data_IF_381587718964
#
_entry.id   IF_381587718964
#
_cell.length_a   1.000
_cell.length_b   1.000
_cell.length_c   1.000
_cell.angle_alpha   90.00
_cell.angle_beta   90.00
_cell.angle_gamma   90.00
#
_symmetry.space_group_name_H-M   'P 1'
#
loop_
_entity.id
_entity.type
_entity.pdbx_description
1 polymer ?
#
# COMPACT_ATOMS: atom_id res chain seq x y z
N UNK A 1 -12.03 72.29 11.76
CA UNK A 1 -12.31 72.58 9.88
C UNK A 1 -11.73 71.20 9.66
N UNK A 2 -10.49 71.45 9.69
CA UNK A 2 -9.67 69.82 9.14
C UNK A 2 -9.90 68.76 9.02
N UNK A 3 -10.16 68.53 10.49
CA UNK A 3 -10.83 67.42 10.94
C UNK A 3 -11.85 66.59 10.41
N UNK A 4 -12.46 67.50 10.12
CA UNK A 4 -14.18 67.37 9.33
C UNK A 4 -13.60 66.89 7.77
N UNK A 5 -12.84 67.56 7.13
CA UNK A 5 -12.42 67.50 5.92
C UNK A 5 -11.88 66.46 5.49
N UNK A 6 -10.70 65.86 5.98
CA UNK A 6 -10.11 64.85 6.73
C UNK A 6 -10.99 63.28 6.58
N UNK A 7 -12.21 63.68 7.49
CA UNK A 7 -12.93 62.53 7.72
C UNK A 7 -14.26 62.27 6.73
N UNK A 8 -14.57 63.31 5.87
CA UNK A 8 -15.11 63.21 4.23
C UNK A 8 -14.67 62.70 3.36
N UNK A 9 -13.61 62.94 3.08
CA UNK A 9 -12.11 62.18 2.29
C UNK A 9 -11.75 60.79 2.90
N UNK A 10 -12.33 60.32 3.95
CA UNK A 10 -11.94 58.78 4.42
C UNK A 10 -12.94 57.90 4.52
N UNK A 11 -14.12 58.75 4.33
CA UNK A 11 -15.64 57.96 4.28
C UNK A 11 -15.11 57.38 2.85
N UNK A 12 -15.29 58.40 1.61
CA UNK A 12 -15.00 58.52 0.45
C UNK A 12 -13.86 57.35 0.15
N UNK A 13 -12.97 57.70 0.42
CA UNK A 13 -11.64 56.67 0.44
C UNK A 13 -12.26 54.86 0.48
N UNK A 14 -13.16 54.90 1.97
CA UNK A 14 -13.67 53.56 2.13
C UNK A 14 -14.25 53.05 1.56
N UNK A 15 -15.05 53.54 0.70
CA UNK A 15 -15.93 53.63 -0.29
C UNK A 15 -15.64 52.95 -1.73
N UNK A 16 -14.44 53.88 -2.12
CA UNK A 16 -13.84 53.62 -3.26
C UNK A 16 -12.98 52.57 -3.14
N UNK A 17 -12.53 52.21 -1.97
CA UNK A 17 -11.54 50.74 -1.88
C UNK A 17 -12.45 49.77 -1.82
N UNK A 18 -13.35 49.67 -1.14
CA UNK A 18 -14.53 47.91 -1.39
C UNK A 18 -15.35 48.37 -2.76
N UNK A 19 -15.23 49.36 -3.47
CA UNK A 19 -15.84 48.93 -5.00
C UNK A 19 -14.66 49.01 -5.99
N UNK A 20 -13.57 48.88 -6.01
CA UNK A 20 -12.36 48.52 -6.45
C UNK A 20 -12.03 46.92 -6.22
N UNK A 21 -11.78 46.90 -4.84
CA UNK A 21 -11.91 45.46 -4.25
C UNK A 21 -12.98 44.70 -4.61
N UNK A 22 -14.70 45.17 -4.91
CA UNK A 22 -15.57 44.29 -5.69
C UNK A 22 -15.03 43.88 -6.69
N UNK A 23 -14.44 44.61 -7.16
CA UNK A 23 -14.52 44.57 -8.99
C UNK A 23 -13.09 43.74 -9.20
N UNK A 24 -12.10 44.00 -8.44
CA UNK A 24 -11.16 43.03 -8.05
C UNK A 24 -11.36 41.22 -8.26
N UNK A 25 -11.96 41.08 -7.36
CA UNK A 25 -12.50 40.03 -6.96
C UNK A 25 -13.73 39.67 -7.96
N UNK A 26 -14.20 39.85 -8.81
CA UNK A 26 -14.88 40.02 -10.16
C UNK A 26 -14.03 39.18 -11.28
N UNK A 27 -12.97 39.91 -11.37
CA UNK A 27 -12.18 39.78 -12.49
C UNK A 27 -10.92 38.39 -11.48
N UNK A 28 -11.02 38.63 -10.90
CA UNK A 28 -10.25 37.40 -10.06
C UNK A 28 -10.64 36.06 -10.53
N UNK A 29 -12.22 36.29 -9.68
CA UNK A 29 -13.05 34.74 -9.72
C UNK A 29 -13.02 34.38 -11.40
N UNK A 30 -13.23 35.64 -12.34
CA UNK A 30 -13.53 35.34 -13.26
C UNK A 30 -12.02 34.79 -13.94
N UNK A 31 -11.18 35.18 -13.87
CA UNK A 31 -10.17 34.55 -14.41
C UNK A 31 -9.37 33.45 -13.90
N UNK A 32 -9.90 32.90 -12.67
CA UNK A 32 -9.00 31.48 -11.65
C UNK A 32 -10.52 30.16 -12.26
N UNK A 33 -11.67 31.08 -12.73
CA UNK A 33 -12.67 30.39 -13.47
C UNK A 33 -12.05 29.74 -14.55
N UNK A 34 -11.70 30.58 -15.45
CA UNK A 34 -11.05 30.26 -17.14
C UNK A 34 -9.71 29.54 -16.54
N UNK A 35 -8.81 29.68 -15.80
CA UNK A 35 -7.37 28.84 -15.38
C UNK A 35 -8.59 27.00 -14.86
N UNK A 36 -9.11 27.66 -14.22
CA UNK A 36 -9.68 25.96 -13.88
C UNK A 36 -10.32 25.31 -15.36
N UNK A 37 -11.03 26.14 -16.14
CA UNK A 37 -11.26 25.47 -17.63
C UNK A 37 -10.16 24.86 -18.41
N UNK A 38 -9.08 25.40 -18.10
CA UNK A 38 -7.96 25.31 -18.95
C UNK A 38 -7.09 23.88 -18.17
N UNK A 39 -7.04 23.92 -17.09
CA UNK A 39 -6.82 22.64 -16.32
C UNK A 39 -7.49 21.59 -16.63
N UNK A 40 -8.88 21.60 -16.23
CA UNK A 40 -9.88 20.32 -16.75
C UNK A 40 -9.85 20.23 -18.11
N UNK A 41 -9.64 21.16 -19.12
CA UNK A 41 -9.23 20.89 -20.58
C UNK A 41 -7.57 20.01 -20.46
N UNK A 42 -7.02 20.43 -19.73
CA UNK A 42 -5.60 19.84 -20.19
C UNK A 42 -5.64 18.39 -19.22
N UNK A 43 -6.94 17.94 -18.51
CA UNK A 43 -6.98 16.43 -17.39
C UNK A 43 -7.80 15.81 -18.72
N UNK A 44 -8.16 16.20 -19.94
CA UNK A 44 -9.04 15.37 -20.95
C UNK A 44 -8.04 14.50 -21.37
N UNK A 45 -6.84 14.90 -21.57
CA UNK A 45 -5.51 14.19 -21.81
C UNK A 45 -4.55 13.49 -21.67
N UNK A 46 -4.33 14.39 -20.20
CA UNK A 46 -3.60 13.74 -19.10
C UNK A 46 -3.90 13.05 -17.90
N UNK A 47 -3.81 12.14 -17.55
CA UNK A 47 -4.65 10.93 -16.26
C UNK A 47 -3.79 11.55 -15.02
N UNK A 48 -4.80 12.40 -14.38
CA UNK A 48 -4.57 13.36 -13.38
C UNK A 48 -5.57 12.71 -12.33
N UNK A 49 -4.85 12.56 -11.23
CA UNK A 49 -5.56 12.32 -9.90
C UNK A 49 -6.19 13.53 -9.49
N UNK A 50 -7.48 13.63 -8.73
CA UNK A 50 -8.17 14.23 -8.34
C UNK A 50 -8.23 15.85 -9.17
N UNK A 51 -7.87 15.83 -10.14
CA UNK A 51 -8.03 17.29 -11.21
C UNK A 51 -9.80 17.99 -10.80
N UNK A 52 -10.48 16.95 -10.27
CA UNK A 52 -12.05 17.87 -10.01
C UNK A 52 -11.80 18.99 -9.21
N UNK A 53 -10.84 18.69 -7.65
CA UNK A 53 -10.55 19.24 -6.68
C UNK A 53 -9.45 20.26 -7.18
N UNK A 54 -8.74 20.03 -7.96
CA UNK A 54 -7.51 21.06 -8.52
C UNK A 54 -8.24 22.20 -9.06
N UNK A 55 -9.42 22.27 -10.20
CA UNK A 55 -9.83 23.09 -10.72
C UNK A 55 -10.22 23.88 -9.47
N UNK A 56 -11.15 23.28 -8.22
CA UNK A 56 -11.70 24.52 -7.25
C UNK A 56 -10.36 25.48 -6.63
N UNK A 57 -9.37 24.81 -6.87
CA UNK A 57 -8.06 25.48 -6.17
C UNK A 57 -7.74 26.69 -6.74
N UNK A 58 -7.95 26.40 -8.31
CA UNK A 58 -7.33 27.48 -9.15
C UNK A 58 -8.63 28.70 -9.04
N UNK A 59 -9.57 28.32 -8.88
CA UNK A 59 -11.01 29.20 -8.60
C UNK A 59 -10.30 29.96 -7.08
N UNK A 60 -10.56 29.48 -6.18
CA UNK A 60 -9.98 30.11 -4.88
C UNK A 60 -8.69 30.68 -5.15
N UNK A 61 -7.48 30.06 -5.79
CA UNK A 61 -6.15 30.98 -6.30
C UNK A 61 -6.20 32.36 -6.92
N UNK A 62 -7.34 32.41 -7.67
CA UNK A 62 -7.64 34.00 -8.19
C UNK A 62 -8.49 34.80 -7.32
N UNK A 63 -9.65 34.26 -6.70
CA UNK A 63 -9.80 35.04 -5.87
C UNK A 63 -9.35 35.47 -4.41
N UNK A 64 -7.97 35.10 -4.19
CA UNK A 64 -7.26 34.89 -2.91
C UNK A 64 -6.36 35.85 -3.78
N UNK A 65 -5.75 36.00 -4.87
CA UNK A 65 -4.57 36.62 -5.52
C UNK A 65 -5.26 37.84 -5.38
N UNK A 66 -6.77 38.13 -6.36
CA UNK A 66 -7.08 39.55 -6.06
C UNK A 66 -7.75 40.18 -4.95
N UNK A 67 -8.21 39.02 -4.01
CA UNK A 67 -8.02 40.07 -2.62
C UNK A 67 -6.85 40.37 -1.65
N UNK A 68 -6.00 39.44 -1.96
CA UNK A 68 -3.98 39.91 -1.67
C UNK A 68 -3.89 41.67 -2.23
N UNK A 69 -4.14 41.26 -3.51
CA UNK A 69 -3.91 42.48 -4.30
C UNK A 69 -4.62 43.69 -3.83
N UNK A 70 -6.07 43.32 -4.12
CA UNK A 70 -6.95 44.72 -3.65
C UNK A 70 -6.72 45.18 -1.70
N UNK A 71 -5.91 44.42 -1.15
CA UNK A 71 -5.96 44.65 0.07
C UNK A 71 -4.55 45.72 0.53
N UNK A 72 -3.57 45.28 -0.94
CA UNK A 72 -2.16 46.00 -1.18
C UNK A 72 -2.45 47.26 -1.63
N UNK A 73 -3.29 47.21 -2.68
CA UNK A 73 -3.19 48.15 -3.56
C UNK A 73 -4.59 49.32 -3.28
N UNK A 74 -4.14 50.09 -1.79
CA UNK A 74 -5.23 50.44 -0.65
C UNK A 74 -5.21 52.01 -1.78
N UNK A 75 -6.34 52.93 -2.12
CA UNK A 75 -6.32 54.43 -2.31
C UNK A 75 -5.48 55.52 -1.49
N UNK A 76 -4.59 56.05 -1.64
CA UNK A 76 -4.59 57.06 -0.87
C UNK A 76 -5.31 58.26 -0.82
N UNK A 77 -5.34 58.76 0.07
CA UNK A 77 -5.87 60.18 0.50
C UNK A 77 -6.27 61.14 -0.89
N UNK A 78 -5.05 61.62 -1.22
CA UNK A 78 -4.65 62.20 -2.59
C UNK A 78 -5.58 61.53 -3.68
N UNK A 79 -5.90 60.15 -3.93
CA UNK A 79 -6.60 59.45 -4.72
C UNK A 79 -8.02 59.66 -4.39
N UNK A 80 -8.27 59.82 -3.59
CA UNK A 80 -10.06 59.96 -3.09
C UNK A 80 -10.29 61.22 -3.56
N UNK A 81 -9.59 62.43 -3.06
CA UNK A 81 -9.38 64.03 -3.55
C UNK A 81 -10.12 63.71 -4.66
N UNK A 82 -8.90 63.41 -5.61
CA UNK A 82 -9.03 63.54 -6.90
C UNK A 82 -10.34 63.37 -7.55
N UNK A 83 -10.69 61.54 -7.06
CA UNK A 83 -11.80 60.78 -7.39
C UNK A 83 -13.33 62.23 -7.10
N UNK A 84 -13.45 62.47 -6.20
CA UNK A 84 -14.18 63.77 -5.76
C UNK A 84 -13.78 65.23 -6.81
N UNK A 85 -12.68 65.57 -7.23
CA UNK A 85 -12.22 66.46 -7.35
C UNK A 85 -12.75 66.41 -9.07
N UNK A 86 -12.63 64.81 -9.61
CA UNK A 86 -13.14 64.42 -11.13
C UNK A 86 -14.53 64.57 -10.97
N UNK A 87 -15.30 64.62 -10.58
CA UNK A 87 -16.54 64.71 -10.33
C UNK A 87 -17.31 66.53 -10.56
N UNK A 88 -16.91 67.04 -11.08
CA UNK A 88 -17.27 68.64 -11.04
C UNK A 88 -17.21 69.46 -10.18
N UNK A 89 -15.65 69.32 -8.98
CA UNK A 89 -14.94 69.68 -8.02
C UNK A 89 -14.27 70.57 -8.33
N UNK A 90 -13.36 70.89 -9.50
CA UNK A 90 -12.32 71.89 -10.09
C UNK A 90 -11.44 71.81 -9.31
N UNK A 91 -10.73 70.79 -8.53
CA UNK A 91 -9.29 70.65 -7.69
C UNK A 91 -9.86 71.01 -6.41
N UNK A 92 -10.86 71.18 -5.84
CA UNK A 92 -11.58 72.24 -4.77
C UNK A 92 -11.20 71.67 -3.34
N UNK A 93 -11.18 70.43 -3.48
CA UNK A 93 -10.66 69.41 -2.23
C UNK A 93 -9.30 68.80 -2.40
N UNK A 94 -8.19 68.92 -3.49
CA UNK A 94 -7.51 69.01 -3.53
C UNK A 94 -6.76 70.20 -2.95
N UNK A 95 -6.75 71.06 -3.27
CA UNK A 95 -6.28 72.57 -2.82
C UNK A 95 -6.65 72.83 -1.89
N UNK A 96 -7.55 72.61 -1.08
CA UNK A 96 -8.14 72.80 0.65
C UNK A 96 -7.49 71.84 1.53
N UNK A 97 -6.71 70.42 1.14
CA UNK A 97 -6.03 69.66 1.37
C UNK A 97 -4.80 70.10 1.39
N UNK A 98 -4.45 70.51 0.33
CA UNK A 98 -2.88 70.58 0.26
C UNK A 98 -2.30 72.45 1.01
N UNK A 99 -3.10 73.46 1.65
CA UNK A 99 -3.48 74.58 2.59
C UNK A 99 -4.16 74.25 3.77
N UNK A 100 -3.75 72.57 4.30
CA UNK A 100 -4.60 72.30 5.27
C UNK A 100 -3.97 73.55 6.74
N UNK A 101 -2.46 73.74 6.78
CA UNK A 101 -2.25 73.86 8.04
C UNK A 101 -2.30 75.76 7.93
N UNK A 102 -2.34 76.28 6.76
CA UNK A 102 -2.27 77.67 6.66
C UNK A 102 -3.65 78.31 7.02
N UNK A 103 -3.31 79.55 7.68
CA UNK A 103 -3.90 80.74 8.88
C UNK A 103 -4.83 81.41 7.59
N UNK A 104 -4.09 81.39 6.35
CA UNK A 104 -4.40 82.66 5.59
C UNK A 104 -6.08 83.11 5.56
N UNK A 105 -6.34 84.24 5.49
CA UNK A 105 -8.51 84.33 5.45
C UNK A 105 -8.42 83.32 4.40
N UNK A 106 -7.87 83.65 3.04
CA UNK A 106 -8.05 83.02 1.54
C UNK A 106 -8.47 81.59 2.02
N UNK A 107 -7.25 80.77 2.84
CA UNK A 107 -7.43 79.28 2.60
C UNK A 107 -8.43 78.95 3.59
N UNK A 108 -8.99 80.11 4.63
CA UNK A 108 -10.01 79.47 5.52
C UNK A 108 -11.44 79.37 4.68
N UNK A 109 -11.67 80.42 4.13
CA UNK A 109 -12.72 80.57 2.94
C UNK A 109 -12.77 79.36 1.83
N UNK A 110 -11.46 79.01 1.43
CA UNK A 110 -11.53 77.76 0.71
C UNK A 110 -11.84 76.71 1.16
N UNK A 111 -11.81 76.18 2.84
CA UNK A 111 -11.56 74.98 3.17
C UNK A 111 -13.08 74.92 3.77
N UNK A 112 -13.98 76.06 3.87
CA UNK A 112 -15.32 76.14 4.16
C UNK A 112 -15.83 75.87 2.93
N UNK A 113 -15.56 76.43 1.71
CA UNK A 113 -15.99 76.01 0.61
C UNK A 113 -15.78 73.97 0.00
N UNK A 114 -14.76 73.55 0.31
CA UNK A 114 -14.65 71.89 0.39
C UNK A 114 -15.57 71.62 1.15
N UNK A 115 -15.82 71.70 1.99
CA UNK A 115 -16.29 70.93 3.63
C UNK A 115 -18.04 71.19 3.08
N UNK A 116 -18.49 72.17 2.07
CA UNK A 116 -19.55 72.57 1.94
C UNK A 116 -19.81 71.27 0.40
N UNK A 117 -18.81 71.74 -0.21
CA UNK A 117 -19.49 70.41 -1.50
C UNK A 117 -18.67 69.26 -0.91
N UNK A 118 -17.67 68.56 0.24
CA UNK A 118 -17.70 67.47 0.39
C UNK A 118 -19.05 66.44 1.12
N UNK A 119 -20.01 67.56 2.23
CA UNK A 119 -20.97 67.02 2.25
C UNK A 119 -22.07 66.67 1.33
N UNK A 120 -21.81 67.53 0.41
CA UNK A 120 -22.87 67.17 -0.94
C UNK A 120 -22.41 66.28 -1.66
N UNK A 121 -21.42 65.88 -2.06
CA UNK A 121 -20.74 65.00 -2.52
C UNK A 121 -21.08 63.32 -1.93
N UNK A 122 -21.19 63.42 -0.69
CA UNK A 122 -21.69 62.25 0.45
C UNK A 122 -23.07 62.20 0.27
N UNK A 123 -23.89 62.82 -0.08
CA UNK A 123 -24.98 62.86 0.11
C UNK A 123 -25.44 62.44 -1.31
N UNK A 124 -25.01 62.36 -2.42
CA UNK A 124 -24.74 62.12 -3.46
C UNK A 124 -23.68 60.71 -3.72
N UNK A 125 -22.85 60.12 -3.21
CA UNK A 125 -22.36 59.29 -3.06
C UNK A 125 -22.70 57.89 -3.55
N UNK A 126 -23.98 57.40 -3.01
CA UNK A 126 -24.46 56.09 -3.61
C UNK A 126 -24.66 56.23 -4.80
N UNK A 127 -25.39 57.17 -5.54
CA UNK A 127 -25.34 57.51 -6.98
C UNK A 127 -24.45 57.51 -7.91
N UNK A 128 -23.55 57.86 -7.60
CA UNK A 128 -22.04 58.48 -8.22
C UNK A 128 -20.94 57.23 -7.80
N UNK A 129 -20.84 56.85 -6.77
CA UNK A 129 -20.00 55.38 -6.38
C UNK A 129 -21.15 54.07 -6.43
N UNK A 130 -21.46 53.32 -7.63
CA UNK A 130 -21.96 52.06 -7.70
C UNK A 130 -21.52 51.09 -7.24
N UNK A 131 -22.13 50.11 -6.41
CA UNK A 131 -21.46 49.11 -6.25
C UNK A 131 -22.15 47.99 -7.20
N UNK A 132 -21.13 47.34 -8.28
CA UNK A 132 -21.12 46.56 -9.04
C UNK A 132 -20.11 46.48 -9.79
N UNK A 133 -20.53 44.69 -10.13
CA UNK A 133 -19.17 44.02 -10.75
C UNK A 133 -19.60 44.32 -12.59
N UNK A 134 -18.51 44.66 -12.95
CA UNK A 134 -18.59 45.18 -14.37
C UNK A 134 -19.23 43.38 -14.87
N UNK A 135 -20.19 43.84 -16.26
CA UNK A 135 -20.77 43.48 -17.36
C UNK A 135 -19.76 42.44 -17.64
N UNK A 136 -18.64 42.38 -18.23
CA UNK A 136 -17.84 42.03 -18.77
C UNK A 136 -17.30 40.72 -17.79
N UNK A 137 -16.82 40.93 -16.57
CA UNK A 137 -16.48 40.15 -16.02
C UNK A 137 -17.79 38.75 -14.99
N UNK A 138 -18.84 39.51 -15.20
CA UNK A 138 -20.43 38.68 -15.12
C UNK A 138 -20.35 37.82 -16.37
N UNK A 139 -20.36 38.24 -17.47
CA UNK A 139 -20.22 37.44 -18.31
C UNK A 139 -19.25 36.45 -18.84
N UNK A 140 -18.05 36.85 -18.52
CA UNK A 140 -17.14 35.70 -18.72
C UNK A 140 -16.97 34.57 -17.73
N UNK A 141 -16.82 35.04 -16.50
CA UNK A 141 -17.35 34.12 -15.33
C UNK A 141 -18.34 33.22 -15.06
N UNK A 142 -19.40 34.15 -15.62
CA UNK A 142 -20.79 33.27 -15.91
C UNK A 142 -20.33 31.84 -16.93
N UNK A 143 -20.08 32.89 -18.32
CA UNK A 143 -19.60 31.49 -19.48
C UNK A 143 -18.48 30.70 -18.82
N UNK A 144 -17.86 30.96 -18.21
CA UNK A 144 -16.37 30.34 -17.65
C UNK A 144 -16.96 29.01 -16.91
N UNK A 145 -17.89 29.55 -15.92
CA UNK A 145 -18.29 28.51 -15.15
C UNK A 145 -19.15 27.76 -15.50
N UNK A 146 -20.31 28.22 -16.26
CA UNK A 146 -21.03 27.00 -17.61
C UNK A 146 -20.13 26.08 -17.94
N UNK A 147 -18.56 26.31 -18.59
CA UNK A 147 -18.29 25.70 -19.38
C UNK A 147 -17.44 24.37 -18.54
N UNK A 148 -17.03 24.96 -17.09
CA UNK A 148 -16.25 24.26 -16.25
C UNK A 148 -17.75 22.66 -15.91
N UNK A 149 -18.73 23.55 -15.71
CA UNK A 149 -19.69 21.94 -15.23
C UNK A 149 -20.28 21.24 -16.78
N UNK A 150 -20.15 21.63 -17.48
CA UNK A 150 -20.31 20.74 -18.97
C UNK A 150 -19.22 19.56 -18.71
N UNK A 151 -17.67 20.44 -18.56
CA UNK A 151 -16.30 20.04 -18.96
C UNK A 151 -16.10 18.97 -17.55
N UNK A 152 -16.42 19.26 -16.69
CA UNK A 152 -16.69 18.57 -15.19
C UNK A 152 -18.39 17.60 -15.59
N UNK A 153 -18.85 17.51 -15.81
CA UNK A 153 -20.07 16.35 -16.24
C UNK A 153 -19.71 15.41 -17.38
N UNK A 154 -18.58 15.27 -18.56
CA UNK A 154 -18.81 15.08 -19.21
C UNK A 154 -17.66 13.80 -18.48
N UNK A 155 -17.78 12.45 -18.62
CA UNK A 155 -17.10 11.25 -18.58
C UNK A 155 -15.96 11.30 -19.18
N UNK A 156 -15.10 11.38 -18.40
CA UNK A 156 -13.70 11.43 -18.79
C UNK A 156 -12.85 10.56 -18.77
N UNK A 157 -13.02 9.58 -19.75
CA UNK A 157 -11.85 8.03 -19.98
C UNK A 157 -10.86 7.88 -19.11
N UNK A 158 -9.83 9.08 -18.95
CA UNK A 158 -8.75 9.14 -18.22
C UNK A 158 -9.19 8.62 -16.83
N UNK A 159 -9.97 8.50 -16.49
CA UNK A 159 -10.89 8.33 -14.95
C UNK A 159 -11.01 7.13 -14.87
N UNK A 160 -11.09 6.74 -15.79
CA UNK A 160 -10.78 4.79 -15.70
C UNK A 160 -10.03 4.48 -15.43
N UNK A 161 -8.83 4.89 -15.89
CA UNK A 161 -7.62 4.60 -16.32
C UNK A 161 -6.92 4.94 -14.64
N UNK A 162 -7.21 5.95 -14.08
CA UNK A 162 -6.46 6.23 -12.54
C UNK A 162 -7.42 5.51 -11.61
N UNK A 163 -8.37 4.89 -11.57
CA UNK A 163 -9.06 4.00 -10.94
C UNK A 163 -8.89 2.62 -11.06
N UNK A 164 -8.59 2.71 -12.44
CA UNK A 164 -7.62 1.18 -12.65
C UNK A 164 -6.32 1.44 -11.66
N UNK A 165 -5.66 2.00 -11.98
CA UNK A 165 -4.42 1.87 -11.23
C UNK A 165 -4.39 1.77 -9.84
N UNK A 166 -5.21 2.53 -9.41
CA UNK A 166 -5.66 2.86 -8.19
C UNK A 166 -6.13 0.97 -7.61
N UNK A 167 -6.53 0.35 -8.64
CA UNK A 167 -7.29 -1.19 -7.98
C UNK A 167 -6.13 -1.66 -7.42
N UNK A 168 -4.99 -1.63 -8.87
CA UNK A 168 -3.69 -2.02 -9.17
C UNK A 168 -2.81 -1.97 -7.74
N UNK A 169 -2.93 -1.02 -7.33
CA UNK A 169 -1.91 -0.68 -6.18
C UNK A 169 -2.53 -1.40 -5.05
N UNK A 170 -3.69 -1.33 -5.22
CA UNK A 170 -4.11 -1.88 -3.68
C UNK A 170 -4.50 -3.12 -3.33
N UNK A 171 -4.47 -3.92 -4.82
CA UNK A 171 -4.57 -5.59 -4.91
C UNK A 171 -3.22 -5.66 -4.62
N UNK A 172 -1.76 -5.29 -5.09
CA UNK A 172 -0.83 -4.94 -4.77
C UNK A 172 -0.40 -5.34 -2.96
N UNK A 173 -1.21 -4.17 -2.55
CA UNK A 173 -0.69 -3.94 -1.01
C UNK A 173 -1.96 -5.14 -0.78
N UNK A 174 -2.90 -6.11 -0.41
CA UNK A 174 -3.09 -6.60 -0.02
C UNK A 174 -2.35 -7.97 -0.53
N UNK A 175 -1.90 -8.36 -1.31
CA UNK A 175 -0.99 -9.33 -1.62
C UNK A 175 0.23 -9.74 -0.58
N UNK A 176 0.75 -8.01 -0.47
CA UNK A 176 1.67 -8.11 -0.13
C UNK A 176 1.65 -8.00 1.68
N UNK A 177 0.84 -7.51 2.07
CA UNK A 177 -0.13 -7.71 3.49
C UNK A 177 -0.25 -8.97 3.78
N UNK A 178 -0.81 -10.18 2.32
CA UNK A 178 -0.64 -11.39 2.58
C UNK A 178 0.35 -12.41 2.89
N UNK A 179 1.33 -12.19 1.74
CA UNK A 179 2.68 -12.87 1.97
C UNK A 179 2.93 -12.31 3.40
N UNK A 180 3.47 -11.22 3.96
CA UNK A 180 3.81 -10.84 5.73
C UNK A 180 2.93 -11.83 6.62
N UNK A 181 1.55 -12.25 6.30
CA UNK A 181 1.53 -12.83 7.24
C UNK A 181 1.66 -14.29 7.04
N UNK A 182 1.39 -14.55 5.69
CA UNK A 182 2.43 -16.35 5.46
C UNK A 182 3.27 -16.44 6.10
N UNK A 183 4.40 -15.58 6.07
CA UNK A 183 5.85 -15.13 6.61
C UNK A 183 5.31 -15.14 7.82
N UNK A 184 5.16 -14.69 8.56
CA UNK A 184 4.56 -14.78 10.35
C UNK A 184 4.08 -16.00 10.68
N UNK A 185 3.39 -16.68 9.47
CA UNK A 185 2.92 -18.26 10.24
C UNK A 185 3.89 -18.96 10.28
N UNK A 186 4.84 -18.92 9.26
CA UNK A 186 6.12 -19.62 9.12
C UNK A 186 7.09 -19.73 10.25
N UNK A 187 7.29 -18.19 10.57
CA UNK A 187 8.30 -18.06 11.58
C UNK A 187 7.93 -18.26 13.26
N UNK A 188 6.40 -18.25 13.43
CA UNK A 188 6.05 -18.70 14.50
C UNK A 188 5.93 -20.03 14.74
N UNK A 189 6.13 -21.05 13.65
CA UNK A 189 6.42 -22.62 14.04
C UNK A 189 7.95 -22.48 14.60
N UNK A 190 8.12 -22.75 15.64
CA UNK A 190 9.00 -22.62 16.27
C UNK A 190 9.69 -24.29 15.88
N UNK A 191 10.93 -24.35 15.27
CA UNK A 191 11.80 -25.87 15.30
C UNK A 191 11.78 -26.40 13.76
N UNK A 192 11.64 -25.45 12.51
CA UNK A 192 11.38 -25.84 11.20
C UNK A 192 12.74 -26.04 10.73
N UNK A 193 13.88 -25.77 10.89
CA UNK A 193 15.45 -26.16 10.54
C UNK A 193 16.30 -25.62 9.30
N UNK A 194 16.30 -26.01 8.14
CA UNK A 194 16.93 -25.15 6.92
C UNK A 194 15.79 -25.32 6.02
N UNK A 195 14.61 -26.17 5.92
CA UNK A 195 13.79 -25.90 5.15
C UNK A 195 12.54 -24.54 5.73
N UNK A 196 12.24 -24.41 6.71
CA UNK A 196 11.64 -22.99 6.91
C UNK A 196 11.99 -22.10 6.62
N UNK A 197 13.63 -21.78 6.31
CA UNK A 197 14.64 -20.81 5.94
C UNK A 197 14.24 -20.43 4.40
N UNK A 198 14.08 -21.87 3.80
CA UNK A 198 13.83 -21.25 2.16
C UNK A 198 12.51 -21.01 1.79
N UNK A 199 11.76 -20.94 2.76
CA UNK A 199 9.71 -20.93 2.16
C UNK A 199 10.13 -19.44 2.77
N UNK A 200 11.00 -19.16 3.67
CA UNK A 200 10.75 -17.79 4.74
C UNK A 200 11.47 -16.55 3.68
N UNK A 201 12.82 -17.17 3.05
CA UNK A 201 13.53 -16.50 2.00
C UNK A 201 12.70 -16.27 0.90
N UNK A 202 11.86 -17.20 0.25
CA UNK A 202 10.86 -17.08 -0.75
C UNK A 202 9.79 -16.14 -0.63
N UNK A 203 9.31 -16.38 0.60
CA UNK A 203 8.13 -15.51 0.90
C UNK A 203 8.96 -14.08 1.49
N UNK A 204 9.70 -13.76 1.79
CA UNK A 204 10.58 -12.38 1.95
C UNK A 204 10.62 -11.67 0.64
N UNK A 205 11.15 -12.69 -0.22
CA UNK A 205 11.52 -11.73 -1.33
C UNK A 205 10.42 -11.93 -2.31
N UNK A 206 9.46 -12.42 -2.26
CA UNK A 206 7.60 -11.86 -2.69
C UNK A 206 7.55 -10.78 -1.93
N UNK A 207 7.64 -10.73 -0.75
CA UNK A 207 7.22 -9.15 -0.12
C UNK A 207 7.82 -7.98 -0.62
N UNK A 208 9.46 -8.50 -0.27
CA UNK A 208 10.16 -7.21 -1.19
C UNK A 208 9.42 -6.59 -2.53
N UNK A 209 9.45 -8.01 -3.73
CA UNK A 209 9.15 -7.60 -5.06
C UNK A 209 8.16 -7.08 -5.42
N UNK A 210 6.90 -7.50 -4.56
CA UNK A 210 5.59 -6.62 -4.49
C UNK A 210 5.82 -5.45 -3.94
N UNK A 211 6.36 -5.26 -2.88
CA UNK A 211 6.44 -3.59 -2.85
C UNK A 211 6.91 -2.71 -3.20
N UNK A 212 7.91 -3.32 -4.90
CA UNK A 212 8.27 -2.65 -5.53
C UNK A 212 7.92 -2.44 -6.74
N UNK A 213 6.52 -3.24 -6.97
CA UNK A 213 6.10 -3.62 -7.80
C UNK A 213 5.09 -2.32 -8.37
N UNK A 214 4.98 -1.62 -9.88
CA UNK A 214 3.87 -0.56 -9.73
C UNK A 214 2.79 -1.19 -10.81
N UNK A 215 2.55 -2.39 -11.76
CA UNK A 215 1.73 -2.95 -12.09
C UNK A 215 1.33 -3.92 -11.58
N UNK A 216 -0.35 -4.23 -12.15
CA UNK A 216 -0.24 -5.48 -11.82
C UNK A 216 0.30 -6.84 -12.76
N UNK A 217 0.70 -6.28 -13.78
CA UNK A 217 1.46 -7.31 -14.91
C UNK A 217 2.86 -8.12 -13.74
N UNK A 218 3.61 -7.10 -13.42
CA UNK A 218 4.88 -7.42 -12.36
C UNK A 218 5.29 -8.16 -11.13
N UNK A 219 3.70 -7.43 -10.27
CA UNK A 219 3.53 -8.33 -9.34
C UNK A 219 2.99 -9.59 -9.29
N UNK A 220 1.97 -10.05 -10.52
CA UNK A 220 1.56 -11.22 -11.13
C UNK A 220 2.62 -12.43 -11.70
N UNK A 221 3.80 -11.96 -12.14
CA UNK A 221 4.69 -11.77 -12.58
C UNK A 221 5.69 -12.63 -11.38
N UNK A 222 5.93 -12.26 -10.27
CA UNK A 222 6.44 -12.62 -8.82
C UNK A 222 5.64 -13.38 -8.23
N UNK A 223 3.83 -13.79 -8.12
CA UNK A 223 3.59 -14.24 -7.64
C UNK A 223 3.93 -15.49 -8.18
N UNK A 224 3.77 -15.65 -9.64
CA UNK A 224 3.98 -17.22 -10.25
C UNK A 224 5.38 -17.59 -10.19
N UNK A 225 6.05 -16.79 -10.00
CA UNK A 225 7.69 -17.33 -9.88
C UNK A 225 7.60 -17.99 -8.01
N UNK A 226 6.81 -17.39 -6.97
CA UNK A 226 7.05 -17.42 -6.19
C UNK A 226 6.51 -19.43 -5.93
N UNK A 227 5.35 -19.28 -6.52
CA UNK A 227 4.35 -20.43 -6.60
C UNK A 227 4.90 -21.23 -6.94
N UNK A 228 5.87 -21.41 -8.10
CA UNK A 228 6.49 -22.29 -8.78
C UNK A 228 7.52 -22.79 -7.69
N UNK A 229 8.29 -22.33 -6.85
CA UNK A 229 9.59 -22.02 -5.95
C UNK A 229 9.08 -23.08 -4.59
N UNK A 230 7.81 -22.46 -4.30
CA UNK A 230 6.87 -23.12 -3.57
C UNK A 230 6.54 -24.71 -3.65
N UNK A 231 6.08 -24.83 -4.83
CA UNK A 231 5.50 -26.28 -5.45
C UNK A 231 6.97 -26.81 -5.38
N UNK A 232 7.91 -26.86 -6.24
CA UNK A 232 9.19 -27.45 -6.22
C UNK A 232 9.51 -27.78 -4.53
N UNK A 233 9.69 -26.61 -4.10
CA UNK A 233 10.02 -26.83 -2.33
C UNK A 233 8.77 -27.86 -1.70
N UNK A 234 7.56 -27.88 -1.91
CA UNK A 234 6.60 -29.21 -1.23
C UNK A 234 7.06 -30.42 -1.91
N UNK A 235 6.97 -30.10 -3.73
CA UNK A 235 7.72 -31.69 -4.24
C UNK A 235 9.17 -32.45 -3.50
N UNK A 236 9.80 -31.66 -3.40
CA UNK A 236 11.17 -31.77 -2.86
C UNK A 236 11.07 -32.52 -1.13
N UNK A 237 10.54 -31.79 -0.21
CA UNK A 237 9.81 -32.51 1.12
C UNK A 237 8.36 -33.75 0.46
N UNK A 238 7.86 -33.56 -0.08
CA UNK A 238 7.10 -35.11 -0.36
C UNK A 238 8.07 -35.88 -0.63
N UNK A 239 8.88 -35.70 -2.03
CA UNK A 239 9.72 -36.97 -2.13
C UNK A 239 10.56 -37.42 -0.52
N UNK A 240 11.11 -36.58 0.28
CA UNK A 240 11.49 -36.99 1.44
C UNK A 240 10.60 -37.79 2.40
N UNK A 241 9.11 -37.37 2.23
CA UNK A 241 8.06 -37.90 3.16
C UNK A 241 7.89 -39.54 2.57
N UNK A 242 7.99 -39.70 1.21
CA UNK A 242 7.62 -40.73 0.39
C UNK A 242 8.55 -41.76 0.40
N UNK A 243 9.99 -41.34 0.95
CA UNK A 243 11.01 -42.24 1.21
C UNK A 243 10.78 -42.83 2.56
N UNK A 244 10.66 -41.80 3.41
CA UNK A 244 10.33 -42.12 4.88
C UNK A 244 9.10 -43.05 5.11
N UNK A 245 7.80 -43.05 4.10
CA UNK A 245 7.28 -44.09 4.53
C UNK A 245 7.74 -45.30 3.82
N UNK A 246 8.53 -45.23 2.69
CA UNK A 246 8.57 -46.64 2.24
C UNK A 246 9.61 -47.39 2.91
N UNK A 247 10.93 -46.39 4.17
CA UNK A 247 11.59 -47.20 4.77
C UNK A 247 10.55 -47.34 6.34
N UNK A 248 9.57 -46.99 6.58
CA UNK A 248 8.94 -47.63 7.73
C UNK A 248 8.17 -48.82 7.17
N UNK A 249 7.69 -48.94 5.88
CA UNK A 249 7.15 -49.42 5.44
C UNK A 249 7.92 -51.24 5.18
N UNK A 250 9.27 -50.64 5.18
CA UNK A 250 10.19 -52.16 4.73
C UNK A 250 10.39 -52.67 6.63
N UNK A 251 10.11 -51.54 7.64
CA UNK A 251 10.53 -52.29 8.79
C UNK A 251 9.00 -52.63 8.88
N UNK A 252 8.08 -52.22 9.14
CA UNK A 252 6.73 -53.46 9.04
C UNK A 252 6.58 -54.84 9.02
N UNK A 253 7.24 -54.99 7.66
CA UNK A 253 6.90 -56.02 6.75
C UNK A 253 8.05 -57.06 7.43
N UNK A 254 8.77 -56.62 8.65
CA UNK A 254 10.44 -57.12 9.53
C UNK A 254 9.46 -57.44 10.60
N UNK A 255 9.33 -59.06 11.08
CA UNK A 255 8.63 -59.97 12.14
C UNK A 255 9.18 -58.83 13.50
N UNK A 256 10.04 -58.55 13.66
CA UNK A 256 10.70 -58.43 15.06
C UNK A 256 10.62 -56.44 15.04
N UNK A 257 10.06 -55.77 13.45
CA UNK A 257 9.98 -54.30 13.88
C UNK A 257 8.77 -53.73 13.29
N UNK A 258 7.68 -54.78 13.11
CA UNK A 258 6.64 -54.38 12.64
C UNK A 258 5.77 -53.23 13.38
N UNK A 259 6.10 -53.37 14.79
CA UNK A 259 5.47 -52.90 15.51
C UNK A 259 6.15 -51.10 15.55
N UNK A 260 7.40 -50.71 15.38
CA UNK A 260 8.34 -49.86 15.01
C UNK A 260 7.80 -49.04 13.27
N UNK A 261 7.98 -49.87 12.70
CA UNK A 261 6.78 -49.58 11.38
C UNK A 261 6.04 -49.27 10.91
N UNK A 262 4.82 -49.51 12.16
CA UNK A 262 3.50 -48.62 12.23
C UNK A 262 3.57 -47.71 13.08
N UNK A 263 4.33 -47.94 14.30
CA UNK A 263 3.77 -46.48 15.57
C UNK A 263 5.27 -45.53 13.75
N UNK A 264 5.69 -45.39 13.40
CA UNK A 264 6.15 -44.43 12.37
C UNK A 264 5.74 -44.05 11.15
N UNK A 265 4.10 -44.88 10.93
CA UNK A 265 3.73 -44.91 9.57
C UNK A 265 2.61 -44.45 10.34
N UNK A 266 1.86 -44.63 11.66
CA UNK A 266 1.00 -44.13 11.92
C UNK A 266 1.11 -42.47 12.93
N UNK A 267 2.42 -42.63 12.91
CA UNK A 267 3.21 -40.65 13.62
C UNK A 267 2.40 -40.99 15.08
N UNK A 268 2.09 -41.85 16.10
CA UNK A 268 1.67 -42.02 17.00
C UNK A 268 2.56 -41.49 17.79
N UNK A 269 2.19 -40.13 18.67
CA UNK A 269 2.37 -39.87 19.84
C UNK A 269 2.62 -40.66 21.20
N UNK A 270 4.22 -40.98 21.68
CA UNK A 270 4.27 -42.17 22.74
C UNK A 270 4.32 -43.68 21.91
N UNK A 271 3.91 -43.61 20.75
CA UNK A 271 4.15 -45.19 20.02
C UNK A 271 5.45 -45.66 20.44
N UNK A 272 6.26 -45.27 20.27
CA UNK A 272 7.56 -45.60 19.96
C UNK A 272 7.95 -46.30 21.38
N UNK A 273 8.07 -45.60 22.35
CA UNK A 273 8.56 -46.75 23.44
C UNK A 273 8.00 -47.95 23.69
N UNK A 274 6.54 -48.40 23.14
CA UNK A 274 6.27 -49.35 23.40
C UNK A 274 6.25 -50.29 22.30
N UNK A 275 6.41 -49.81 20.94
CA UNK A 275 7.41 -50.35 20.17
C UNK A 275 8.59 -51.32 20.27
N UNK A 276 9.37 -50.27 20.93
CA UNK A 276 10.92 -50.90 20.96
C UNK A 276 10.71 -51.49 22.47
N UNK A 277 9.94 -51.68 22.82
CA UNK A 277 9.66 -52.20 24.09
C UNK A 277 8.81 -54.03 23.73
N UNK A 278 8.07 -53.94 22.43
CA UNK A 278 7.45 -54.81 22.21
C UNK A 278 8.63 -55.59 21.09
N UNK A 279 9.39 -54.64 20.53
CA UNK A 279 10.99 -55.19 19.42
C UNK A 279 11.70 -56.37 20.73
N UNK A 280 12.21 -55.54 22.30
CA UNK A 280 12.69 -56.54 22.76
C UNK A 280 12.33 -57.19 23.35
N UNK A 281 10.83 -57.49 23.70
CA UNK A 281 10.11 -58.86 24.18
C UNK A 281 9.89 -60.38 22.89
N UNK A 282 10.46 -59.76 21.63
CA UNK A 282 9.92 -60.37 20.50
C UNK A 282 11.76 -60.79 20.22
N UNK A 283 12.52 -59.83 20.55
CA UNK A 283 13.85 -60.16 20.29
C UNK A 283 14.79 -61.25 21.96
N UNK A 284 14.09 -61.17 22.17
CA UNK A 284 14.09 -62.25 23.91
C UNK A 284 13.56 -63.56 23.69
N UNK A 285 12.91 -63.98 23.13
CA UNK A 285 12.12 -65.01 22.37
C UNK A 285 12.85 -65.59 21.07
N UNK A 286 13.93 -64.99 20.17
CA UNK A 286 14.24 -65.42 19.17
C UNK A 286 15.53 -66.37 19.49
N UNK A 287 15.92 -67.67 18.38
CA UNK A 287 16.91 -68.16 18.52
C UNK A 287 18.48 -67.56 17.66
N UNK A 288 19.46 -68.35 17.57
CA UNK A 288 20.32 -67.54 17.53
C UNK A 288 20.81 -67.33 15.97
N UNK A 289 19.95 -68.02 15.42
CA UNK A 289 19.67 -68.56 14.11
C UNK A 289 19.01 -67.03 13.28
N UNK A 290 17.79 -67.13 14.43
CA UNK A 290 16.72 -66.00 14.18
C UNK A 290 17.61 -64.48 14.35
N UNK A 291 18.23 -64.09 15.15
CA UNK A 291 19.00 -63.21 15.33
C UNK A 291 20.16 -62.96 14.47
N UNK A 292 20.55 -63.95 14.14
CA UNK A 292 21.34 -63.20 12.91
C UNK A 292 20.67 -63.09 11.21
N UNK A 293 19.60 -64.05 11.06
CA UNK A 293 19.03 -63.26 9.92
C UNK A 293 18.42 -61.84 9.99
N UNK A 294 17.82 -61.78 11.32
CA UNK A 294 17.14 -60.49 11.66
C UNK A 294 18.68 -58.98 11.80
N UNK A 295 19.80 -59.46 12.24
CA UNK A 295 20.96 -58.68 12.10
C UNK A 295 21.31 -58.52 10.49
N UNK A 296 21.20 -59.08 9.66
CA UNK A 296 21.43 -59.19 7.99
C UNK A 296 20.25 -58.16 7.72
N UNK A 297 19.22 -57.98 7.92
CA UNK A 297 17.65 -57.76 7.43
C UNK A 297 17.97 -56.26 8.17
N UNK A 298 18.49 -55.68 9.12
CA UNK A 298 18.66 -54.60 9.84
C UNK A 298 19.97 -53.99 9.05
N UNK A 299 20.89 -54.72 8.61
CA UNK A 299 21.93 -54.09 8.50
C UNK A 299 21.70 -53.63 6.64
N UNK A 300 20.94 -53.93 6.53
CA UNK A 300 19.85 -53.95 4.83
C UNK A 300 19.10 -52.84 4.68
N UNK A 301 18.36 -52.64 5.60
CA UNK A 301 17.41 -51.92 6.62
C UNK A 301 18.29 -50.49 6.53
N UNK A 302 19.52 -50.60 7.42
CA UNK A 302 20.29 -48.81 7.65
C UNK A 302 20.96 -48.53 6.27
N UNK A 303 21.29 -49.09 4.89
CA UNK A 303 21.83 -48.77 3.78
C UNK A 303 20.29 -48.12 3.05
N UNK A 304 19.14 -48.29 3.25
CA UNK A 304 17.76 -47.55 2.99
C UNK A 304 17.24 -46.81 3.61
N UNK A 305 18.21 -46.41 4.77
CA UNK A 305 17.84 -45.53 6.06
C UNK A 305 17.41 -43.79 5.52
N UNK A 306 16.28 -43.59 5.63
CA UNK A 306 15.86 -42.29 5.05
C UNK A 306 15.32 -41.72 5.58
N UNK A 307 16.06 -40.18 6.31
CA UNK A 307 15.40 -39.02 6.93
C UNK A 307 15.29 -37.68 6.47
N UNK A 308 14.51 -37.16 6.23
CA UNK A 308 14.12 -35.75 5.95
C UNK A 308 15.43 -34.40 5.85
N UNK A 309 16.67 -34.96 6.85
CA UNK A 309 17.45 -34.31 6.74
C UNK A 309 18.64 -35.01 7.20
N UNK A 310 20.17 -34.68 6.43
CA UNK A 310 20.86 -35.74 6.22
C UNK A 310 21.84 -36.50 7.71
N UNK A 311 21.70 -35.34 8.46
CA UNK A 311 22.13 -35.67 9.95
C UNK A 311 21.18 -36.13 10.63
N UNK A 312 19.64 -36.79 10.41
CA UNK A 312 19.23 -37.85 11.16
C UNK A 312 19.15 -38.76 10.16
N UNK A 313 19.05 -38.83 9.26
CA UNK A 313 19.71 -40.22 8.72
C UNK A 313 20.80 -41.04 8.67
N UNK A 314 22.07 -40.02 8.62
CA UNK A 314 23.03 -40.54 9.77
C UNK A 314 23.56 -41.41 10.69
N UNK A 315 22.36 -40.78 11.42
CA UNK A 315 22.52 -41.22 13.13
C UNK A 315 22.02 -42.55 13.03
N UNK A 316 20.41 -42.17 12.24
CA UNK A 316 19.54 -43.57 11.77
C UNK A 316 20.47 -44.48 11.51
N UNK A 317 20.88 -44.28 10.28
CA UNK A 317 21.91 -45.59 10.00
C UNK A 317 22.96 -46.06 10.51
N UNK A 318 23.43 -45.23 11.70
CA UNK A 318 24.80 -45.56 12.19
C UNK A 318 24.23 -46.18 13.55
N UNK A 319 23.03 -46.09 14.29
CA UNK A 319 22.36 -46.36 15.09
C UNK A 319 21.48 -47.92 14.58
N UNK A 320 21.27 -48.15 13.45
CA UNK A 320 20.27 -49.30 12.19
C UNK A 320 21.74 -50.42 12.38
N UNK A 321 23.28 -50.25 11.98
CA UNK A 321 24.29 -51.04 11.61
C UNK A 321 25.40 -51.44 12.87
N UNK A 322 24.84 -50.29 13.91
CA UNK A 322 24.99 -50.92 15.36
C UNK A 322 24.63 -51.80 15.89
N UNK A 323 23.22 -51.84 15.83
CA UNK A 323 21.95 -52.68 16.36
C UNK A 323 22.36 -53.89 15.77
N UNK A 324 22.76 -54.07 14.47
CA UNK A 324 22.95 -55.36 13.39
C UNK A 324 23.87 -55.95 14.27
N UNK A 325 24.97 -55.33 14.04
CA UNK A 325 26.49 -55.58 14.82
C UNK A 325 25.88 -56.75 15.89
N UNK A 326 25.45 -55.92 16.94
CA UNK A 326 25.31 -56.53 17.83
C UNK A 326 24.47 -57.55 18.65
N UNK A 327 23.34 -57.13 17.39
CA UNK A 327 22.21 -58.84 17.29
C UNK A 327 23.24 -59.99 16.48
N UNK A 328 23.87 -59.50 15.15
CA UNK A 328 24.86 -60.48 15.23
C UNK A 328 25.54 -61.46 16.13
N UNK A 329 26.15 -60.64 17.48
CA UNK A 329 26.99 -60.85 18.66
C UNK A 329 26.05 -61.69 19.34
N UNK A 330 24.65 -62.17 19.14
CA UNK A 330 23.97 -62.82 20.23
C UNK A 330 22.79 -61.78 20.95
N UNK A 331 23.52 -60.66 20.74
CA UNK A 331 22.77 -59.59 22.43
C UNK A 331 22.39 -58.32 21.90
N UNK A 332 21.47 -57.49 22.20
CA UNK A 332 21.60 -56.20 21.98
C UNK A 332 22.03 -54.97 23.37
N UNK A 333 22.29 -54.48 23.25
CA UNK A 333 23.10 -53.38 24.70
C UNK A 333 21.94 -52.53 25.04
N UNK A 334 21.96 -52.16 25.79
CA UNK A 334 21.29 -51.08 26.35
C UNK A 334 21.44 -49.96 25.88
N UNK A 335 22.79 -49.26 25.52
CA UNK A 335 23.31 -48.37 24.60
C UNK A 335 23.12 -48.47 23.39
N UNK A 336 22.95 -49.63 22.66
CA UNK A 336 22.40 -49.78 21.49
C UNK A 336 20.84 -49.22 20.84
N UNK A 337 20.31 -49.92 21.97
CA UNK A 337 18.57 -49.62 22.08
C UNK A 337 18.33 -48.46 22.13
N UNK A 338 18.89 -47.35 23.23
CA UNK A 338 18.93 -46.54 23.54
C UNK A 338 19.11 -45.20 22.85
N UNK A 339 20.57 -46.04 22.30
CA UNK A 339 20.38 -44.96 20.55
C UNK A 339 20.01 -45.21 19.65
N UNK A 340 19.74 -46.34 19.38
CA UNK A 340 18.21 -46.40 18.04
C UNK A 340 17.09 -45.68 18.78
N UNK A 341 16.60 -46.04 19.64
CA UNK A 341 15.87 -44.96 20.17
C UNK A 341 15.20 -43.58 19.98
N UNK A 342 16.25 -42.92 20.08
CA UNK A 342 16.56 -41.41 19.83
C UNK A 342 17.11 -41.55 18.55
N UNK A 343 17.72 -42.21 17.53
CA UNK A 343 17.83 -41.88 16.11
C UNK A 343 16.32 -42.02 15.40
N UNK A 344 15.80 -42.99 15.65
CA UNK A 344 14.26 -43.25 15.72
C UNK A 344 13.37 -42.15 15.85
N UNK A 345 13.23 -41.78 17.23
CA UNK A 345 12.44 -40.87 17.64
C UNK A 345 12.84 -39.34 16.67
N UNK A 346 14.13 -39.15 16.78
CA UNK A 346 14.87 -38.05 15.79
C UNK A 346 14.11 -37.80 14.05
N UNK A 347 14.31 -38.77 13.73
CA UNK A 347 13.75 -39.50 12.20
C UNK A 347 12.68 -39.35 12.06
N UNK A 348 11.70 -39.69 13.28
CA UNK A 348 10.01 -39.21 12.83
C UNK A 348 9.89 -37.81 13.41
N UNK A 349 10.30 -37.36 13.94
CA UNK A 349 9.91 -35.64 14.66
C UNK A 349 10.75 -35.05 12.96
N UNK A 350 11.43 -35.27 12.59
CA UNK A 350 12.16 -34.88 10.79
C UNK A 350 11.12 -35.44 9.91
N UNK A 351 10.44 -37.02 9.79
CA UNK A 351 9.35 -36.75 9.07
C UNK A 351 7.95 -35.91 9.35
N UNK A 352 7.71 -35.74 10.06
CA UNK A 352 6.77 -34.71 10.91
C UNK A 352 6.96 -33.01 10.68
N UNK A 353 8.20 -32.82 10.46
CA UNK A 353 8.24 -31.83 10.84
C UNK A 353 8.80 -31.21 8.49
N UNK A 354 8.73 -32.33 7.96
CA UNK A 354 8.82 -32.36 6.76
C UNK A 354 7.46 -32.15 6.08
N UNK A 355 6.81 -33.19 6.70
CA UNK A 355 5.05 -33.18 5.88
C UNK A 355 4.50 -32.07 6.16
N UNK A 356 4.65 -31.68 7.74
CA UNK A 356 4.11 -29.96 8.00
C UNK A 356 4.03 -29.09 6.68
N UNK A 357 5.62 -28.96 6.67
CA UNK A 357 6.62 -28.06 5.61
C UNK A 357 5.57 -28.24 4.45
N UNK A 358 6.09 -29.29 4.32
CA UNK A 358 4.93 -29.70 2.38
C UNK A 358 3.77 -28.92 2.41
N UNK A 359 3.09 -29.39 3.36
CA UNK A 359 1.48 -28.91 3.80
C UNK A 359 1.07 -27.41 3.47
N UNK A 360 1.98 -26.54 4.15
CA UNK A 360 2.20 -25.13 4.24
C UNK A 360 2.64 -24.80 2.86
N UNK A 361 4.07 -24.86 2.15
CA UNK A 361 4.20 -24.82 1.36
C UNK A 361 3.21 -24.85 0.54
N UNK A 362 2.40 -26.06 0.12
CA UNK A 362 1.21 -26.44 -0.78
C UNK A 362 0.06 -25.21 -0.39
N UNK A 363 -0.26 -25.02 1.18
CA UNK A 363 -1.62 -24.19 1.45
C UNK A 363 -0.84 -22.66 0.95
N UNK A 364 0.18 -22.43 0.87
CA UNK A 364 0.98 -21.43 0.57
C UNK A 364 0.79 -21.30 -1.16
N UNK A 365 0.85 -21.85 -1.95
CA UNK A 365 1.09 -21.72 -3.16
C UNK A 365 -0.47 -21.74 -3.51
N UNK A 366 -1.28 -22.82 -2.92
CA UNK A 366 -2.75 -22.25 -3.38
C UNK A 366 -3.19 -21.26 -2.99
N UNK A 367 -2.86 -20.57 -1.44
CA UNK A 367 -3.37 -19.24 -1.34
C UNK A 367 -3.70 -18.11 -2.79
N UNK A 368 -1.97 -18.07 -2.33
CA UNK A 368 -1.10 -17.22 -3.77
C UNK A 368 -1.94 -17.36 -5.19
N UNK A 369 -2.01 -18.78 -5.88
CA UNK A 369 -2.86 -18.75 -6.98
C UNK A 369 -4.38 -18.15 -6.90
N UNK A 370 -5.03 -18.51 -5.43
CA UNK A 370 -6.66 -17.65 -5.36
C UNK A 370 -6.36 -16.34 -5.01
N UNK A 371 -5.60 -15.93 -4.84
CA UNK A 371 -5.21 -14.34 -4.89
C UNK A 371 -5.01 -13.85 -6.05
N UNK A 372 -4.24 -14.22 -6.59
CA UNK A 372 -3.10 -14.16 -8.27
C UNK A 372 -4.80 -14.06 -9.70
N UNK A 373 -5.33 -14.81 -9.09
CA UNK A 373 -6.45 -15.63 -10.37
C UNK A 373 -7.53 -14.28 -10.91
N UNK A 374 -7.97 -13.65 -9.82
CA UNK A 374 -8.91 -12.07 -10.51
C UNK A 374 -8.38 -11.28 -10.90
N UNK A 375 -6.64 -10.57 -10.84
CA UNK A 375 -6.69 -9.81 -11.86
C UNK A 375 -5.98 -10.39 -12.57
N UNK A 376 -5.60 -11.53 -12.65
CA UNK A 376 -5.10 -12.38 -14.05
C UNK A 376 -6.30 -12.13 -14.79
N UNK A 377 -7.42 -12.65 -14.48
CA UNK A 377 -8.67 -12.81 -15.29
C UNK A 377 -9.38 -11.16 -15.66
N UNK A 378 -9.24 -10.31 -14.58
CA UNK A 378 -9.50 -8.53 -15.02
C UNK A 378 -8.12 -7.93 -16.23
N UNK A 379 -7.20 -8.51 -15.94
CA UNK A 379 -5.81 -8.27 -17.10
C UNK A 379 -6.19 -8.96 -18.71
N UNK A 380 -6.78 -9.91 -18.20
CA UNK A 380 -7.32 -10.96 -19.58
C UNK A 380 -8.24 -10.20 -20.64
N UNK A 381 -9.58 -10.08 -19.73
CA UNK A 381 -10.57 -8.90 -20.20
C UNK A 381 -10.41 -7.17 -20.74
N UNK A 382 -9.32 -7.35 -20.27
CA UNK A 382 -8.94 -6.04 -20.60
C UNK A 382 -7.76 -5.45 -21.99
N UNK A 383 -7.61 -7.42 -22.51
CA UNK A 383 -7.18 -6.95 -23.70
C UNK A 383 -5.40 -7.49 -23.16
N UNK A 384 -5.30 -6.79 -22.14
CA UNK A 384 -3.61 -7.49 -21.96
C UNK A 384 -3.33 -8.78 -21.63
N UNK A 385 -2.32 -9.02 -21.90
CA UNK A 385 -2.18 -10.57 -21.98
C UNK A 385 -1.27 -10.67 -20.66
N UNK A 386 -2.27 -11.82 -19.83
CA UNK A 386 -1.35 -11.92 -18.24
C UNK A 386 -0.01 -13.14 -18.69
N UNK A 387 0.56 -12.48 -17.68
CA UNK A 387 1.66 -14.06 -17.36
C UNK A 387 1.73 -14.79 -17.63
N UNK A 388 2.05 -15.76 -18.42
CA UNK A 388 1.96 -17.39 -19.18
C UNK A 388 1.46 -17.99 -17.78
N UNK A 389 1.89 -17.86 -16.73
CA UNK A 389 1.53 -18.91 -15.71
C UNK A 389 0.11 -18.56 -15.50
N UNK A 390 -0.41 -17.48 -16.03
CA UNK A 390 -1.84 -16.94 -15.58
C UNK A 390 -2.47 -17.36 -16.95
N UNK A 391 -2.04 -17.62 -17.97
CA UNK A 391 -2.62 -17.71 -19.28
C UNK A 391 -3.05 -18.97 -18.98
N UNK A 392 -3.23 -19.94 -18.48
CA UNK A 392 -3.93 -21.34 -18.51
C UNK A 392 -4.88 -21.32 -17.76
N UNK A 393 -6.06 -20.80 -18.06
CA UNK A 393 -7.62 -20.93 -17.32
C UNK A 393 -8.92 -21.47 -18.33
#
# INVERSE_FOLDING_TARGET
MNEQLHEIVSLVRSRLWRQRVVRLLGYGLAGGLVLACLWAAVCLFVPVAFYRSLAFVWAAAGLLASLAYGLYARPTVRDAARVMDGGGLEERIGTALSFAEEKSPVATLQREDALQFGRHYLQEMPSRIRFGLDRRAVWAGGGAALALIVLLMLPNAMDEIVDKKREERKWIGEQTELAETMLESVRKQEGLGAVSKSMEEALEELERKLAASKTADAALSELAETIERLQQLAEKQQKEVVKSEQFAGAMQNMGALSELGKAMLEQREGGLDGAIDAMRQQLAGMDGEQLQELAAQLGKLAESAAAADPASAAKLRDALSKAAGELGAGALSAEARQQLAEALAAAMQAQRQSAALAGAAQQASAALVQAGLPMAQQLAASGAAPPPAWASG
#
